data_IF_469320606845
#
_entry.id   IF_469320606845
#
_cell.length_a   1.000
_cell.length_b   1.000
_cell.length_c   1.000
_cell.angle_alpha   90.00
_cell.angle_beta   90.00
_cell.angle_gamma   90.00
#
_symmetry.space_group_name_H-M   'P 1'
#
loop_
_entity.id
_entity.type
_entity.pdbx_description
1 polymer ?
#
# COMPACT_ATOMS: atom_id res chain seq x y z
N UNK A 1 7.50 -1.20 9.03
CA UNK A 1 6.52 0.22 8.32
C UNK A 1 5.90 0.83 9.87
N UNK A 2 5.83 0.30 10.63
CA UNK A 2 5.44 0.90 12.48
C UNK A 2 7.01 1.44 12.93
N UNK A 3 7.95 0.99 12.80
CA UNK A 3 9.03 1.67 13.45
C UNK A 3 9.70 2.77 12.55
N UNK A 4 9.52 2.97 11.10
CA UNK A 4 10.31 3.83 10.53
C UNK A 4 8.92 4.76 10.05
N UNK A 5 7.87 4.27 9.78
CA UNK A 5 6.80 5.66 9.48
C UNK A 5 5.81 5.52 10.88
N UNK A 6 6.32 5.81 12.28
CA UNK A 6 5.14 5.82 13.03
C UNK A 6 4.12 7.20 12.82
N UNK A 7 4.02 7.98 12.69
CA UNK A 7 3.16 8.85 12.29
C UNK A 7 1.94 8.54 11.28
N UNK A 8 2.32 7.34 10.14
CA UNK A 8 1.20 6.63 9.74
C UNK A 8 0.31 5.81 10.75
N UNK A 9 0.73 5.00 11.60
CA UNK A 9 -0.04 4.49 12.98
C UNK A 9 -1.27 5.02 13.42
N UNK A 10 -1.61 6.50 13.04
CA UNK A 10 -2.96 7.23 13.18
C UNK A 10 -4.24 6.31 12.25
N UNK A 11 -4.31 5.79 11.60
CA UNK A 11 -4.81 5.59 10.39
C UNK A 11 -5.03 3.99 11.36
N UNK A 12 -4.40 3.12 11.62
CA UNK A 12 -4.26 1.83 12.72
C UNK A 12 -5.33 1.70 13.94
N UNK A 13 -6.05 2.49 14.15
CA UNK A 13 -6.84 2.20 15.21
C UNK A 13 -6.94 1.46 16.48
N UNK A 14 -6.27 2.13 17.92
CA UNK A 14 -6.14 0.95 18.90
C UNK A 14 -4.27 0.55 18.98
N UNK A 15 -4.06 1.15 17.61
CA UNK A 15 -2.72 0.33 17.12
C UNK A 15 -1.74 1.49 16.96
N UNK A 16 -2.30 3.16 17.46
CA UNK A 16 -1.63 4.54 17.12
C UNK A 16 -0.14 4.20 17.55
N UNK A 17 0.54 3.44 18.95
CA UNK A 17 0.92 3.33 19.96
C UNK A 17 1.84 2.12 19.96
N UNK A 18 1.50 1.35 18.88
CA UNK A 18 2.29 -0.01 19.14
C UNK A 18 3.52 0.16 18.23
N UNK A 19 4.41 -0.56 19.12
CA UNK A 19 6.03 -0.92 18.62
C UNK A 19 6.01 -2.00 17.85
N UNK A 20 7.60 -2.33 17.43
CA UNK A 20 7.70 -3.36 16.63
C UNK A 20 7.37 -4.87 17.27
N UNK A 21 7.76 -4.94 18.17
CA UNK A 21 7.10 -5.82 19.34
C UNK A 21 5.88 -6.26 19.33
N UNK A 22 5.01 -5.29 20.06
CA UNK A 22 3.35 -5.61 20.14
C UNK A 22 2.96 -5.93 18.59
N UNK A 23 3.25 -4.99 17.65
CA UNK A 23 2.62 -5.91 16.19
C UNK A 23 3.58 -7.27 15.69
N UNK A 24 4.41 -7.54 16.13
CA UNK A 24 4.63 -9.13 15.99
C UNK A 24 4.23 -10.33 17.07
N UNK A 25 3.53 -9.49 18.08
CA UNK A 25 2.67 -10.32 19.00
C UNK A 25 1.03 -10.40 18.73
N UNK A 26 1.07 -9.53 17.43
CA UNK A 26 -0.35 -9.42 17.27
C UNK A 26 -1.28 -10.33 16.05
N UNK A 27 -2.36 -11.01 16.56
CA UNK A 27 -3.20 -11.82 15.95
C UNK A 27 -3.89 -10.54 14.51
N UNK A 28 -4.11 -9.87 14.99
CA UNK A 28 -4.39 -8.63 14.54
C UNK A 28 -3.78 -8.44 13.38
N UNK A 29 -2.94 -7.89 13.06
CA UNK A 29 -1.41 -7.20 12.49
C UNK A 29 -0.80 -8.82 11.47
N UNK A 30 -0.96 -10.08 12.31
CA UNK A 30 -0.96 -11.53 11.66
C UNK A 30 -1.85 -11.77 10.25
N UNK A 31 -2.83 -11.43 10.84
CA UNK A 31 -3.99 -11.45 9.70
C UNK A 31 -3.95 -10.46 8.61
N UNK A 32 -3.67 -9.15 9.04
CA UNK A 32 -3.42 -7.90 8.45
C UNK A 32 -2.50 -7.74 7.46
N UNK A 33 -1.11 -8.37 7.66
CA UNK A 33 0.31 -8.74 7.25
C UNK A 33 -0.16 -9.75 5.98
N UNK A 34 -1.11 -10.73 6.22
CA UNK A 34 -1.20 -11.90 4.97
C UNK A 34 -2.31 -11.20 4.20
N UNK A 35 -3.16 -9.73 4.84
CA UNK A 35 -3.74 -9.33 3.56
C UNK A 35 -3.32 -8.71 2.66
N UNK A 36 -1.93 -7.38 3.11
CA UNK A 36 -1.75 -6.48 2.11
C UNK A 36 -0.56 -7.08 1.41
N UNK A 37 0.44 -8.17 2.00
CA UNK A 37 1.01 -9.20 1.31
C UNK A 37 0.33 -9.70 -0.22
N UNK A 38 -0.88 -10.26 0.08
CA UNK A 38 -1.73 -10.64 -0.83
C UNK A 38 -2.32 -9.52 -1.94
N UNK A 39 -2.47 -8.93 -1.24
CA UNK A 39 -3.21 -7.64 -2.45
C UNK A 39 -1.47 -7.25 -3.08
N UNK A 40 -0.92 -6.87 -2.57
CA UNK A 40 0.73 -6.87 -3.51
C UNK A 40 1.27 -7.67 -4.19
N UNK A 41 0.73 -8.93 -4.01
CA UNK A 41 1.09 -10.37 -4.90
C UNK A 41 -0.31 -10.03 -6.19
N UNK A 42 -1.08 -9.66 -6.26
CA UNK A 42 -2.45 -9.86 -6.84
C UNK A 42 -1.88 -8.34 -7.65
N UNK A 43 -1.50 -7.21 -7.15
CA UNK A 43 -1.35 -6.11 -8.16
C UNK A 43 -0.02 -6.35 -8.74
N UNK A 44 1.31 -7.15 -8.49
CA UNK A 44 2.07 -7.74 -9.42
C UNK A 44 2.18 -8.52 -10.64
N UNK A 45 0.93 -9.94 -10.08
CA UNK A 45 0.63 -10.53 -11.13
C UNK A 45 -0.73 -10.45 -12.58
N UNK A 46 -1.07 -9.48 -12.08
CA UNK A 46 -2.21 -9.20 -12.86
C UNK A 46 -1.79 -7.64 -13.98
N UNK A 47 -0.16 -7.13 -13.28
CA UNK A 47 0.26 -5.67 -13.90
C UNK A 47 -0.24 -6.00 -15.51
N UNK A 48 0.19 -6.96 -16.11
CA UNK A 48 -0.44 -7.07 -17.62
C UNK A 48 -1.51 -7.19 -18.38
N UNK A 49 -2.20 -7.52 -17.04
CA UNK A 49 -3.97 -7.33 -17.40
C UNK A 49 -4.18 -6.27 -17.13
N UNK A 50 -4.09 -4.93 -17.52
CA UNK A 50 -4.18 -3.92 -17.34
C UNK A 50 -5.55 -2.96 -16.94
N UNK A 51 -7.06 -3.89 -17.34
CA UNK A 51 -8.05 -3.58 -16.79
C UNK A 51 -8.50 -4.16 -15.74
N UNK A 52 -7.98 -5.38 -14.89
CA UNK A 52 -8.27 -6.09 -13.87
C UNK A 52 -7.13 -5.59 -13.00
N UNK A 53 -6.04 -4.70 -12.99
CA UNK A 53 -5.00 -4.32 -12.54
C UNK A 53 -6.05 -2.63 -11.89
N UNK A 54 -6.30 -2.01 -12.88
CA UNK A 54 -7.02 -0.84 -12.42
C UNK A 54 -8.17 -1.29 -11.85
N UNK A 55 -9.00 -2.29 -12.36
CA UNK A 55 -10.17 -2.35 -11.00
C UNK A 55 -9.87 -2.75 -9.37
N UNK A 56 -8.79 -3.35 -9.67
CA UNK A 56 -8.05 -3.97 -7.94
C UNK A 56 -8.03 -2.57 -7.79
N UNK A 57 -7.11 -1.57 -8.44
CA UNK A 57 -6.93 -0.41 -7.47
C UNK A 57 -8.12 0.56 -6.68
N UNK A 58 -9.12 0.26 -8.33
CA UNK A 58 -10.38 1.34 -7.87
C UNK A 58 -10.88 0.61 -6.95
N UNK A 59 -10.71 -0.82 -6.34
CA UNK A 59 -11.52 -1.72 -5.24
C UNK A 59 -10.72 -1.21 -3.77
N UNK A 60 -9.51 -1.31 -4.06
CA UNK A 60 -8.48 -1.00 -2.89
C UNK A 60 -8.79 0.49 -2.61
N UNK A 61 -8.82 1.64 -3.12
CA UNK A 61 -9.47 2.87 -2.61
C UNK A 61 -10.84 2.71 -2.34
N UNK A 62 -12.05 2.18 -2.35
CA UNK A 62 -13.11 2.14 -2.10
C UNK A 62 -12.76 1.61 -0.86
N UNK A 63 -12.30 0.23 -0.76
CA UNK A 63 -12.65 -0.39 0.52
C UNK A 63 -11.30 0.74 2.29
N UNK A 64 -10.59 1.41 1.89
CA UNK A 64 -9.81 2.61 2.33
C UNK A 64 -10.55 3.59 2.36
N UNK A 65 -11.39 4.00 1.72
CA UNK A 65 -12.16 5.34 2.06
C UNK A 65 -12.77 5.68 3.58
N UNK A 66 -12.78 4.59 4.63
CA UNK A 66 -13.08 4.77 5.85
C UNK A 66 -12.22 5.55 6.55
N UNK A 67 -10.76 5.24 6.01
CA UNK A 67 -9.94 5.88 6.73
C UNK A 67 -9.88 6.98 7.02
N UNK A 68 -10.18 7.91 5.48
CA UNK A 68 -9.75 9.21 4.97
C UNK A 68 -8.44 9.69 5.15
N UNK A 69 -7.40 8.34 3.98
CA UNK A 69 -5.82 8.78 3.50
C UNK A 69 -5.61 10.23 3.65
N UNK A 70 -4.45 10.49 3.56
CA UNK A 70 -4.37 11.59 2.58
C UNK A 70 -4.11 10.90 1.52
N UNK A 71 -4.47 11.75 0.21
CA UNK A 71 -4.27 10.99 -1.17
C UNK A 71 -2.63 10.81 -1.66
N UNK A 72 -1.63 11.79 -1.15
CA UNK A 72 -0.25 11.33 -1.41
C UNK A 72 0.58 9.96 -0.70
N UNK A 73 -0.41 9.18 0.01
CA UNK A 73 -0.52 7.65 0.12
C UNK A 73 -0.35 7.01 -0.93
N UNK A 74 -1.11 7.09 -1.34
CA UNK A 74 -1.07 5.67 -2.59
C UNK A 74 0.04 5.36 -2.96
N UNK A 75 0.88 6.82 -3.90
CA UNK A 75 2.04 6.55 -4.58
C UNK A 75 2.85 6.08 -3.07
N UNK A 76 3.42 6.64 -2.28
CA UNK A 76 4.14 6.98 -1.39
C UNK A 76 4.14 5.43 -0.58
N UNK A 77 2.99 4.63 -0.92
CA UNK A 77 2.59 3.32 0.06
C UNK A 77 4.32 2.37 -0.72
N UNK A 78 4.74 2.31 -1.53
CA UNK A 78 5.52 1.71 -2.47
C UNK A 78 6.96 1.97 -2.01
N UNK A 79 7.02 2.94 -1.45
CA UNK A 79 8.53 3.52 -0.76
C UNK A 79 8.63 2.48 0.36
N UNK A 80 7.38 2.71 0.94
CA UNK A 80 7.74 1.73 2.16
C UNK A 80 7.67 0.41 1.69
N UNK A 81 6.99 0.12 0.78
CA UNK A 81 7.15 -1.75 0.61
C UNK A 81 8.18 -2.13 -0.38
N UNK A 82 9.08 -0.77 -0.86
CA UNK A 82 10.28 -1.37 -1.79
C UNK A 82 11.21 -1.80 -0.47
N UNK A 83 11.60 -0.92 0.28
CA UNK A 83 12.23 -0.75 1.57
C UNK A 83 12.24 -1.85 2.29
N UNK A 84 10.91 -2.55 2.78
CA UNK A 84 10.90 -3.44 3.41
C UNK A 84 11.50 -4.51 2.62
N UNK A 85 11.11 -5.13 0.92
CA UNK A 85 11.71 -6.16 0.42
C UNK A 85 13.50 -5.85 0.45
N UNK A 86 13.86 -4.88 0.25
CA UNK A 86 15.35 -4.80 0.45
C UNK A 86 15.48 -5.16 1.70
N UNK A 87 15.32 -4.75 2.83
CA UNK A 87 15.86 -5.41 4.20
C UNK A 87 15.67 -6.67 4.38
N UNK A 88 15.13 -7.47 3.58
CA UNK A 88 14.69 -9.18 3.63
C UNK A 88 15.47 -10.03 2.19
N UNK A 89 15.97 -9.29 1.60
CA UNK A 89 16.78 -10.06 0.43
C UNK A 89 16.78 -8.30 -0.46
N UNK A 90 18.68 -8.15 -1.07
CA UNK A 90 18.70 -7.53 -1.99
C UNK A 90 18.10 -7.26 -3.20
N UNK A 91 17.10 -6.15 -3.42
CA UNK A 91 16.61 -6.22 -4.96
C UNK A 91 17.48 -5.65 -5.68
N UNK A 92 17.13 -5.85 -6.80
CA UNK A 92 18.28 -5.61 -8.43
C UNK A 92 17.61 -4.38 -8.65
N UNK A 93 18.34 -3.15 -9.22
CA UNK A 93 18.04 -1.96 -10.26
C UNK A 93 16.81 -2.02 -10.73
N UNK A 94 16.81 -3.13 -11.38
CA UNK A 94 15.69 -3.32 -12.82
C UNK A 94 13.95 -3.39 -11.97
N UNK A 95 14.57 -4.86 -10.60
CA UNK A 95 13.11 -4.97 -9.61
C UNK A 95 12.60 -3.96 -9.18
N UNK A 96 13.47 -2.45 -8.46
CA UNK A 96 13.08 -1.58 -7.93
C UNK A 96 12.85 -0.60 -9.29
N UNK A 97 13.09 -0.48 -10.48
CA UNK A 97 12.41 0.23 -11.58
C UNK A 97 10.86 -0.21 -11.95
N UNK A 98 11.12 -1.44 -11.64
CA UNK A 98 9.66 -2.27 -11.99
C UNK A 98 8.58 -1.85 -10.93
N UNK A 99 9.21 -1.72 -9.47
CA UNK A 99 7.84 -0.92 -8.80
C UNK A 99 7.78 -0.26 -8.60
N UNK A 100 8.45 0.80 -9.01
CA UNK A 100 8.22 2.48 -9.35
C UNK A 100 7.59 2.55 -10.65
N UNK A 101 7.31 1.65 -11.56
CA UNK A 101 6.57 2.24 -12.70
C UNK A 101 5.29 1.40 -11.77
N UNK A 102 4.82 0.21 -11.39
CA UNK A 102 3.78 -0.27 -10.81
C UNK A 102 3.04 0.88 -10.18
N UNK A 103 3.76 1.59 -9.15
CA UNK A 103 3.38 2.86 -7.99
C UNK A 103 2.82 4.11 -9.06
N UNK A 104 3.52 4.19 -9.98
CA UNK A 104 2.88 5.13 -10.61
C UNK A 104 1.72 4.72 -11.59
N UNK A 105 1.68 3.90 -12.14
CA UNK A 105 0.28 3.40 -12.66
C UNK A 105 -0.59 3.13 -11.73
N UNK A 106 -0.51 2.08 -10.49
CA UNK A 106 -1.33 2.07 -9.41
C UNK A 106 -1.73 3.81 -8.70
N UNK A 107 -0.98 4.74 -8.47
CA UNK A 107 -1.33 6.01 -7.94
C UNK A 107 -1.86 6.76 -8.92
N UNK A 108 -1.57 6.62 -10.17
CA UNK A 108 -2.38 7.25 -11.04
C UNK A 108 -3.78 6.77 -11.31
N UNK A 109 -4.43 5.72 -10.82
CA UNK A 109 -5.74 5.07 -11.39
C UNK A 109 -6.27 5.55 -9.80
N UNK A 110 -5.81 5.74 -9.00
CA UNK A 110 -6.08 5.88 -7.72
C UNK A 110 -7.11 7.30 -7.35
N UNK A 111 -5.74 8.19 -7.89
CA UNK A 111 -6.35 9.59 -7.74
C UNK A 111 -7.23 10.04 -8.79
N UNK A 112 -7.28 9.01 -10.21
CA UNK A 112 -8.27 9.60 -11.02
C UNK A 112 -9.69 8.79 -10.40
N UNK A 113 -9.84 7.73 -10.03
CA UNK A 113 -11.02 7.37 -8.88
C UNK A 113 -11.32 7.86 -8.16
N UNK A 114 -10.51 8.43 -7.23
CA UNK A 114 -11.01 9.57 -6.02
C UNK A 114 -11.56 10.65 -6.41
N UNK A 115 -11.04 11.56 -8.21
CA UNK A 115 -11.41 12.57 -8.43
C UNK A 115 -13.14 12.17 -9.04
N UNK A 116 -13.23 10.88 -9.42
CA UNK A 116 -14.22 10.54 -9.75
C UNK A 116 -15.66 10.27 -8.57
N UNK A 117 -15.34 9.87 -7.67
CA UNK A 117 -15.63 10.01 -6.13
C UNK A 117 -16.31 11.13 -5.44
N UNK A 118 -15.51 11.94 -6.33
CA UNK A 118 -15.93 13.71 -5.55
C UNK A 118 -14.79 13.66 -4.06
N UNK A 119 -13.71 12.76 -3.86
CA UNK A 119 -13.01 12.59 -2.39
C UNK A 119 -11.57 13.50 -3.23
N UNK A 120 -10.81 14.26 -1.63
CA UNK A 120 -9.54 14.52 -1.80
C UNK A 120 -8.37 13.68 -2.55
N UNK A 121 -7.41 14.19 -3.44
CA UNK A 121 -6.86 14.05 -4.58
C UNK A 121 -6.00 14.68 -4.46
N UNK A 122 -4.78 14.40 -5.55
CA UNK A 122 -3.99 15.13 -6.22
C UNK A 122 -2.87 14.93 -6.86
#
# INVERSE_FOLDING_TARGET
MFTHHPDLRRYFKGAESFTAEDVQKSERFEKQGQRILLAVYLLANTFDDEETFRAYARETVNRHRVYKMDPALWGAFFTVFVNFLDSRAALTDEQKAAWKELAKVFDEECQSHLKDLGLPHV
#
